data_IF_691635692047
#
_entry.id   IF_691635692047
#
_cell.length_a   1.000
_cell.length_b   1.000
_cell.length_c   1.000
_cell.angle_alpha   90.00
_cell.angle_beta   90.00
_cell.angle_gamma   90.00
#
_symmetry.space_group_name_H-M   'P 1'
#
loop_
_entity.id
_entity.type
_entity.pdbx_description
1 polymer ?
#
# COMPACT_ATOMS: atom_id res chain seq x y z
N UNK A 1 -16.02 3.73 19.36
CA UNK A 1 -14.33 3.61 19.23
C UNK A 1 -14.31 2.84 17.72
N UNK A 2 -12.54 3.41 17.56
CA UNK A 2 -12.07 2.90 16.33
C UNK A 2 -11.82 1.76 16.90
N UNK A 3 -11.65 0.48 15.79
CA UNK A 3 -11.41 -0.69 16.03
C UNK A 3 -9.96 -1.11 15.74
N UNK A 4 -9.49 0.05 14.29
CA UNK A 4 -8.41 -0.10 13.93
C UNK A 4 -7.98 1.05 13.15
N UNK A 5 -6.79 0.99 12.51
CA UNK A 5 -6.23 1.75 11.67
C UNK A 5 -5.99 1.27 10.20
N UNK A 6 -6.17 1.89 9.09
CA UNK A 6 -5.92 1.52 8.07
C UNK A 6 -5.07 2.78 6.57
N UNK A 7 -3.84 2.61 6.39
CA UNK A 7 -4.09 3.37 4.93
C UNK A 7 -4.77 2.94 4.10
N UNK A 8 -4.87 3.82 3.03
CA UNK A 8 -5.77 3.84 1.92
C UNK A 8 -4.42 3.86 0.97
N UNK A 9 -4.39 3.45 -0.34
CA UNK A 9 -3.74 3.16 -1.27
C UNK A 9 -4.21 4.00 -2.71
N UNK A 10 -3.32 4.57 -3.10
CA UNK A 10 -3.82 5.70 -4.56
C UNK A 10 -2.81 6.53 -5.00
N UNK A 11 -2.79 7.57 -5.94
CA UNK A 11 -2.45 8.18 -6.09
C UNK A 11 -2.73 9.79 -5.22
N UNK A 12 -1.60 10.09 -4.41
CA UNK A 12 -1.25 11.17 -3.69
C UNK A 12 -0.90 12.68 -3.95
N UNK A 13 -0.03 12.34 -4.62
CA UNK A 13 0.55 13.90 -5.59
C UNK A 13 0.83 13.44 -6.64
N UNK A 14 1.48 14.74 -7.30
CA UNK A 14 2.07 14.80 -8.69
C UNK A 14 3.76 14.23 -8.47
N UNK A 15 4.17 13.61 -7.52
CA UNK A 15 5.28 12.84 -7.61
C UNK A 15 4.90 11.10 -7.60
N UNK A 16 3.43 10.76 -7.15
CA UNK A 16 2.94 9.27 -7.34
C UNK A 16 1.94 9.02 -6.45
N UNK A 17 2.30 7.53 -6.07
CA UNK A 17 1.24 7.44 -4.97
C UNK A 17 1.56 5.81 -4.26
N UNK A 18 0.91 5.03 -3.77
CA UNK A 18 0.84 4.34 -2.86
C UNK A 18 -0.19 3.40 -3.35
N UNK A 19 0.48 1.78 -2.90
CA UNK A 19 -0.07 0.59 -3.11
C UNK A 19 0.49 -0.62 -2.14
N UNK A 20 -0.75 -1.48 -2.10
CA UNK A 20 -0.74 -2.53 -1.07
C UNK A 20 -0.16 -4.24 -2.19
N UNK A 21 0.80 -5.00 -1.45
CA UNK A 21 0.94 -5.73 -1.83
C UNK A 21 0.27 -6.82 -0.93
N UNK A 22 -0.90 -7.83 -1.21
CA UNK A 22 -1.31 -8.35 -0.24
C UNK A 22 -1.51 -9.95 -0.69
N UNK A 23 -0.84 -10.64 0.54
CA UNK A 23 -0.66 -12.20 0.14
C UNK A 23 -1.31 -12.57 1.17
N UNK A 24 -2.79 -13.66 0.85
CA UNK A 24 -3.19 -13.97 1.19
C UNK A 24 -3.75 -15.13 2.02
N UNK A 25 -2.38 -16.17 1.37
CA UNK A 25 -2.14 -17.51 1.89
C UNK A 25 -0.88 -18.11 1.23
N UNK A 26 -0.38 -18.93 1.76
CA UNK A 26 1.16 -19.80 1.39
C UNK A 26 1.30 -20.56 0.15
N UNK A 27 0.20 -20.37 -0.44
CA UNK A 27 0.08 -20.66 -1.55
C UNK A 27 0.42 -19.69 -3.05
N UNK A 28 0.73 -18.70 -2.79
CA UNK A 28 1.12 -17.71 -3.70
C UNK A 28 2.53 -17.42 -3.68
N UNK A 29 3.11 -17.53 -2.13
CA UNK A 29 4.57 -17.41 -2.33
C UNK A 29 5.78 -18.45 -3.05
N UNK A 30 5.29 -19.35 -3.50
CA UNK A 30 6.21 -20.28 -4.62
C UNK A 30 6.13 -19.17 -5.71
N UNK A 31 5.41 -19.00 -6.24
CA UNK A 31 4.65 -18.76 -7.65
C UNK A 31 5.37 -17.28 -7.78
N UNK A 32 5.28 -16.51 -6.31
CA UNK A 32 5.96 -15.07 -6.42
C UNK A 32 7.84 -15.07 -6.57
N UNK A 33 8.24 -15.93 -5.85
CA UNK A 33 9.85 -16.36 -5.59
C UNK A 33 10.13 -16.60 -7.39
N UNK A 34 9.39 -17.72 -7.99
CA UNK A 34 9.60 -18.08 -9.36
C UNK A 34 9.58 -16.94 -10.35
N UNK A 35 8.46 -15.97 -10.03
CA UNK A 35 8.43 -15.11 -11.09
C UNK A 35 9.50 -13.92 -10.65
N UNK A 36 9.75 -13.67 -9.62
CA UNK A 36 10.81 -12.63 -8.85
C UNK A 36 12.44 -13.44 -9.05
N UNK A 37 12.08 -14.53 -8.95
CA UNK A 37 13.73 -15.43 -9.43
C UNK A 37 14.69 -15.11 -7.90
N UNK A 38 13.92 -15.40 -6.97
CA UNK A 38 14.63 -15.33 -5.53
C UNK A 38 13.77 -15.48 -4.35
N UNK A 39 14.00 -15.79 -2.90
CA UNK A 39 13.25 -15.88 -2.28
C UNK A 39 12.91 -14.85 -1.44
N UNK A 40 11.26 -14.60 -1.08
CA UNK A 40 10.18 -14.00 -0.96
C UNK A 40 10.74 -12.68 -0.25
N UNK A 41 11.78 -12.86 0.69
CA UNK A 41 12.68 -11.62 1.35
C UNK A 41 13.45 -10.72 0.21
N UNK A 42 14.14 -11.08 -0.70
CA UNK A 42 14.96 -10.69 -1.86
C UNK A 42 14.12 -10.10 -2.64
N UNK A 43 13.14 -10.80 -2.85
CA UNK A 43 12.58 -9.71 -4.64
C UNK A 43 11.83 -8.86 -3.66
N UNK A 44 11.51 -8.81 -2.70
CA UNK A 44 10.35 -7.59 -2.11
C UNK A 44 11.78 -7.09 -1.31
N UNK A 45 11.88 -5.47 -1.60
CA UNK A 45 12.61 -4.70 -0.51
C UNK A 45 11.67 -4.90 0.47
N UNK A 46 12.97 -5.18 1.70
CA UNK A 46 12.23 -3.81 3.01
C UNK A 46 11.43 -2.93 3.41
N UNK A 47 9.63 -3.07 3.82
CA UNK A 47 8.80 -2.14 3.82
C UNK A 47 7.82 -2.27 4.72
N UNK A 48 7.58 -1.62 5.32
CA UNK A 48 6.15 -1.52 6.19
C UNK A 48 4.91 -2.61 5.72
N UNK A 49 5.37 -4.28 6.44
CA UNK A 49 4.57 -5.05 6.35
C UNK A 49 4.07 -5.63 7.52
N UNK A 50 2.44 -5.76 6.90
CA UNK A 50 1.55 -6.25 8.41
C UNK A 50 0.91 -7.31 8.22
N UNK A 51 1.13 -8.11 9.30
CA UNK A 51 0.56 -9.57 9.24
C UNK A 51 -1.01 -9.53 10.07
N UNK A 52 -1.74 -10.65 9.59
CA UNK A 52 -2.97 -10.62 10.77
C UNK A 52 -2.67 -12.00 11.43
N UNK A 53 -1.73 -12.44 11.44
CA UNK A 53 -1.09 -14.30 12.26
C UNK A 53 -1.74 -15.08 11.31
N UNK A 54 -2.13 -14.80 10.43
CA UNK A 54 -2.33 -16.26 9.87
C UNK A 54 -1.21 -16.78 9.00
N UNK A 55 -0.89 -18.23 9.09
CA UNK A 55 0.14 -18.40 8.24
C UNK A 55 0.17 -17.99 6.43
N UNK A 56 1.48 -17.59 5.86
CA UNK A 56 1.59 -17.02 5.03
C UNK A 56 0.90 -15.85 4.65
N UNK A 57 0.22 -15.36 5.05
CA UNK A 57 -0.88 -13.64 5.39
C UNK A 57 0.12 -12.98 5.57
N UNK A 58 0.39 -12.01 4.52
CA UNK A 58 1.13 -10.49 4.69
C UNK A 58 0.39 -9.30 3.75
N UNK A 59 0.73 -7.68 4.58
CA UNK A 59 0.48 -6.83 3.52
C UNK A 59 1.69 -6.36 3.34
N UNK A 60 2.27 -5.62 2.10
CA UNK A 60 3.15 -4.54 1.72
C UNK A 60 3.06 -3.34 1.32
N UNK A 61 3.48 -2.42 1.77
CA UNK A 61 3.55 -1.15 1.20
C UNK A 61 4.58 -0.62 0.33
N UNK A 62 4.38 -0.33 -0.75
CA UNK A 62 4.98 0.88 -1.69
C UNK A 62 4.82 1.62 -2.01
N UNK A 63 5.66 2.21 -2.73
CA UNK A 63 5.39 3.56 -3.58
C UNK A 63 5.76 3.53 -4.70
N UNK A 64 5.01 4.25 -5.54
CA UNK A 64 4.46 4.27 -7.29
C UNK A 64 4.95 5.68 -7.66
N UNK A 65 6.30 5.79 -8.57
CA UNK A 65 6.37 6.93 -8.91
C UNK A 65 5.41 7.24 -9.98
N UNK A 66 5.56 9.08 -9.68
CA UNK A 66 4.12 8.98 -11.17
C UNK A 66 3.92 8.36 -12.40
N UNK A 67 5.45 8.95 -13.21
CA UNK A 67 5.91 8.42 -14.47
C UNK A 67 5.29 6.76 -14.74
N UNK A 68 5.30 5.70 -13.71
CA UNK A 68 4.98 4.24 -13.62
C UNK A 68 3.44 3.89 -13.28
N UNK A 69 2.55 4.88 -12.70
CA UNK A 69 1.18 5.13 -12.42
C UNK A 69 0.19 4.59 -13.82
N UNK A 70 1.20 4.76 -14.86
CA UNK A 70 0.12 4.51 -15.92
C UNK A 70 0.70 3.23 -16.61
N UNK A 71 1.49 2.32 -16.16
CA UNK A 71 1.64 1.00 -16.13
C UNK A 71 0.78 0.23 -15.43
N UNK A 72 -0.08 0.54 -14.42
CA UNK A 72 -0.95 -0.21 -13.22
C UNK A 72 -2.07 -0.31 -14.40
N UNK A 73 -3.48 -1.35 -14.25
CA UNK A 73 -4.53 -1.61 -14.72
C UNK A 73 -5.30 -0.56 -14.11
N UNK A 74 -6.37 0.47 -14.93
CA UNK A 74 -7.15 1.18 -13.92
C UNK A 74 -8.29 0.51 -13.26
N UNK A 75 -7.75 -0.28 -12.21
CA UNK A 75 -8.67 -1.25 -10.90
C UNK A 75 -7.69 -1.00 -9.58
N UNK A 76 -9.37 -0.79 -8.92
CA UNK A 76 -8.95 -1.18 -7.48
C UNK A 76 -8.05 -2.17 -6.95
N UNK A 77 -8.30 -3.05 -7.20
CA UNK A 77 -8.13 -4.91 -7.08
C UNK A 77 -7.03 -5.15 -8.45
N UNK A 78 -5.66 -5.42 -8.38
CA UNK A 78 -4.93 -6.05 -9.73
C UNK A 78 -4.36 -7.83 -9.11
N UNK A 79 -4.94 -8.47 -10.58
CA UNK A 79 -4.89 -9.90 -9.92
C UNK A 79 -4.22 -10.19 -11.83
N UNK A 80 -2.79 -10.41 -11.05
CA UNK A 80 -1.37 -11.08 -12.13
C UNK A 80 -1.64 -12.60 -12.11
N UNK A 81 -2.40 -13.53 -11.57
CA UNK A 81 -3.11 -14.73 -11.92
C UNK A 81 -2.21 -15.93 -11.14
N UNK A 82 -1.82 -15.01 -9.97
CA UNK A 82 -1.28 -15.90 -8.56
C UNK A 82 -2.59 -15.62 -7.79
N UNK A 83 -3.10 -17.37 -6.99
CA UNK A 83 -4.12 -17.71 -5.98
C UNK A 83 -3.29 -17.03 -5.01
N UNK A 84 -4.50 -16.33 -4.17
CA UNK A 84 -3.80 -15.68 -2.75
C UNK A 84 -2.98 -14.43 -2.88
N UNK A 85 -2.89 -14.04 -3.68
CA UNK A 85 -1.94 -12.76 -4.18
C UNK A 85 -2.74 -11.04 -4.90
N UNK A 86 -2.99 -10.25 -4.57
CA UNK A 86 -3.53 -9.04 -4.80
C UNK A 86 -2.70 -7.82 -4.67
N UNK A 87 -3.02 -6.86 -6.29
CA UNK A 87 -2.24 -5.97 -5.36
C UNK A 87 -3.20 -4.68 -5.17
N UNK A 88 -3.62 -4.16 -4.43
CA UNK A 88 -4.26 -3.20 -4.25
C UNK A 88 -3.81 -1.58 -4.75
N UNK A 89 -4.67 -0.79 -5.20
CA UNK A 89 -4.40 0.29 -5.49
C UNK A 89 -5.58 1.04 -5.76
N UNK A 90 -5.85 2.57 -6.08
CA UNK A 90 -7.21 2.99 -6.46
C UNK A 90 -7.99 2.92 -5.21
N UNK A 91 -7.67 4.07 -4.05
CA UNK A 91 -8.63 4.01 -2.52
C UNK A 91 -8.82 2.71 -2.05
N UNK A 92 -8.52 1.70 -2.06
CA UNK A 92 -8.08 0.32 -1.28
C UNK A 92 -7.38 0.70 0.02
N UNK A 93 -8.27 0.30 0.94
CA UNK A 93 -7.73 0.04 2.43
C UNK A 93 -6.61 -0.96 2.89
N UNK A 94 -5.49 -0.99 3.81
CA UNK A 94 -4.76 -2.06 4.18
C UNK A 94 -4.69 -1.55 5.87
N UNK A 95 -5.34 -2.48 6.33
CA UNK A 95 -5.56 -2.48 7.61
C UNK A 95 -3.99 -2.37 8.11
N UNK A 96 -3.28 -1.65 9.51
CA UNK A 96 -2.63 -1.28 9.76
C UNK A 96 -2.36 -1.99 11.00
N UNK A 97 -3.06 -1.63 11.62
CA UNK A 97 -3.71 -1.82 13.13
C UNK A 97 -5.20 -2.22 13.74
N UNK A 98 -5.03 -3.03 14.96
CA UNK A 98 -6.18 -3.36 15.19
C UNK A 98 -7.01 -4.95 15.22
N UNK A 99 -7.86 -5.06 15.63
CA UNK A 99 -8.71 -5.88 16.18
C UNK A 99 -8.66 -6.80 14.90
N UNK A 100 -7.93 -8.37 14.69
CA UNK A 100 -8.54 -9.34 13.44
C UNK A 100 -9.30 -10.02 14.44
N UNK A 101 -10.66 -10.43 13.96
CA UNK A 101 -11.77 -11.24 14.44
C UNK A 101 -11.52 -12.81 15.03
N UNK A 102 -10.12 -13.02 13.98
CA UNK A 102 -9.93 -14.74 14.11
C UNK A 102 -8.56 -14.75 14.33
N UNK A 103 -7.93 -13.75 15.32
CA UNK A 103 -6.58 -14.04 15.42
C UNK A 103 -6.46 -12.34 16.77
N UNK A 104 -4.94 -12.79 16.44
CA UNK A 104 -4.16 -11.52 17.96
C UNK A 104 -4.43 -9.74 17.28
N UNK A 105 -4.89 -9.87 16.33
CA UNK A 105 -4.91 -8.18 15.39
C UNK A 105 -3.79 -8.60 14.57
N UNK A 106 -3.97 -7.38 13.78
CA UNK A 106 -2.69 -6.63 12.97
C UNK A 106 -1.41 -6.50 13.91
N UNK A 107 -0.17 -6.61 13.08
CA UNK A 107 1.14 -6.49 13.82
C UNK A 107 2.20 -6.21 12.58
N UNK A 108 3.09 -5.43 12.70
CA UNK A 108 4.69 -5.26 12.16
C UNK A 108 5.16 -6.47 11.80
N UNK A 109 5.95 -7.22 10.78
CA UNK A 109 6.34 -7.97 10.69
C UNK A 109 7.82 -7.73 11.02
N UNK A 110 9.17 -8.49 11.23
CA UNK A 110 10.45 -8.39 11.30
C UNK A 110 11.18 -7.97 10.22
N UNK A 111 10.22 -8.29 8.79
CA UNK A 111 10.48 -7.69 7.50
C UNK A 111 10.28 -5.91 7.16
N UNK A 112 9.49 -5.13 8.18
CA UNK A 112 9.60 -4.08 8.18
C UNK A 112 8.23 -3.26 9.21
N UNK A 113 9.35 -2.44 9.90
CA UNK A 113 8.10 -1.69 10.61
C UNK A 113 7.61 -0.49 10.23
N UNK A 114 6.99 0.40 11.05
CA UNK A 114 6.21 1.95 10.88
C UNK A 114 7.40 2.62 10.09
N UNK A 115 9.00 2.45 10.39
CA UNK A 115 10.04 3.41 9.98
C UNK A 115 9.68 3.42 8.47
N UNK A 116 9.36 2.48 7.92
CA UNK A 116 9.40 2.74 6.29
C UNK A 116 7.79 3.24 5.79
N UNK A 117 7.15 3.23 6.60
CA UNK A 117 5.03 4.08 5.98
C UNK A 117 5.69 5.64 5.87
N UNK A 118 6.64 6.31 6.14
CA UNK A 118 7.24 7.61 5.76
C UNK A 118 7.59 7.76 4.15
N UNK A 119 8.79 6.47 3.86
CA UNK A 119 9.43 6.89 2.81
C UNK A 119 8.96 5.48 2.17
N UNK A 120 8.13 4.84 1.85
CA UNK A 120 8.12 3.09 1.28
C UNK A 120 9.12 2.97 0.43
N UNK A 121 9.65 1.85 0.00
CA UNK A 121 10.47 1.78 -1.38
C UNK A 121 9.78 1.80 -2.55
N UNK A 122 9.92 2.02 -3.78
CA UNK A 122 9.32 1.61 -4.79
C UNK A 122 8.83 0.38 -5.20
N UNK A 123 7.65 -0.26 -5.58
CA UNK A 123 7.24 -1.38 -6.44
C UNK A 123 8.61 -2.09 -7.12
N UNK A 124 8.75 -3.17 -6.49
CA UNK A 124 10.28 -3.99 -7.36
C UNK A 124 9.84 -4.09 -9.14
N UNK A 125 10.66 -4.06 -10.16
CA UNK A 125 10.98 -3.76 -11.44
C UNK A 125 10.00 -4.69 -12.13
N UNK A 126 10.42 -6.22 -11.68
CA UNK A 126 9.79 -7.43 -11.76
C UNK A 126 8.36 -8.08 -11.80
N UNK A 127 7.74 -6.92 -11.05
CA UNK A 127 5.99 -7.00 -10.59
C UNK A 127 5.41 -5.98 -11.75
N UNK A 128 6.26 -4.66 -11.84
CA UNK A 128 5.67 -3.78 -13.31
C UNK A 128 5.83 -4.81 -14.32
N UNK A 129 6.50 -5.22 -14.72
CA UNK A 129 6.61 -6.69 -16.04
C UNK A 129 5.74 -7.65 -15.74
N UNK A 130 5.61 -8.17 -14.48
CA UNK A 130 4.30 -9.35 -14.51
C UNK A 130 2.82 -8.88 -14.46
N UNK A 131 2.85 -7.36 -13.99
CA UNK A 131 1.37 -6.75 -14.20
C UNK A 131 1.45 -6.86 -15.75
N UNK A 132 2.52 -5.83 -16.77
CA UNK A 132 2.33 -5.74 -18.08
C UNK A 132 2.19 -7.40 -19.00
N UNK A 133 2.78 -8.12 -18.18
CA UNK A 133 2.28 -9.18 -19.12
C UNK A 133 0.97 -9.95 -19.07
N UNK A 134 0.00 -9.34 -17.58
CA UNK A 134 -0.76 -9.96 -17.30
C UNK A 134 -2.03 -8.97 -17.86
N UNK A 135 -1.88 -7.67 -18.69
CA UNK A 135 -2.22 -6.80 -19.00
C UNK A 135 -1.79 -6.22 -20.15
N UNK A 136 -1.34 -6.85 -20.90
CA UNK A 136 -0.93 -6.63 -22.51
C UNK A 136 -1.55 -5.75 -23.29
N UNK A 137 -2.74 -5.30 -23.19
CA UNK A 137 -3.70 -4.49 -24.14
C UNK A 137 -3.97 -3.67 -23.31
N UNK A 138 -3.34 -2.70 -22.11
CA UNK A 138 -4.13 -1.69 -21.39
C UNK A 138 -4.60 -1.09 -22.16
N UNK A 139 -6.25 -1.38 -23.17
CA UNK A 139 -6.95 -0.24 -23.45
C UNK A 139 -7.57 1.11 -22.39
N UNK A 140 -6.85 1.25 -21.57
CA UNK A 140 -7.24 2.08 -20.56
C UNK A 140 -6.02 3.11 -20.95
N UNK A 141 -4.77 3.09 -21.64
CA UNK A 141 -4.03 4.22 -22.26
C UNK A 141 -4.92 5.01 -22.63
N UNK A 142 -5.44 5.85 -22.56
CA UNK A 142 -5.34 7.19 -22.55
C UNK A 142 -4.24 8.08 -22.46
N UNK A 143 -3.64 7.75 -24.01
CA UNK A 143 -2.72 8.66 -23.93
C UNK A 143 -2.92 9.77 -23.60
N UNK A 144 -2.23 10.42 -22.25
CA UNK A 144 -2.53 11.96 -22.07
C UNK A 144 -2.50 12.89 -23.21
N UNK A 145 -3.74 13.35 -23.17
CA UNK A 145 -4.32 14.67 -24.19
C UNK A 145 -3.23 15.82 -23.83
N UNK A 146 -2.60 16.34 -24.46
CA UNK A 146 -1.35 16.85 -24.36
C UNK A 146 -1.89 18.05 -24.11
N UNK A 147 -2.84 18.06 -23.19
CA UNK A 147 -3.95 19.36 -22.64
C UNK A 147 -3.62 19.67 -21.06
N UNK A 148 -2.72 20.32 -20.37
CA UNK A 148 -3.11 20.13 -19.09
C UNK A 148 -4.20 20.36 -18.79
N UNK A 149 -5.19 19.21 -18.06
CA UNK A 149 -6.18 19.12 -17.39
C UNK A 149 -5.85 19.50 -16.12
N UNK A 150 -5.49 20.42 -15.49
CA UNK A 150 -5.51 21.08 -14.29
C UNK A 150 -7.81 20.99 -13.86
N UNK A 151 -7.82 19.61 -14.14
CA UNK A 151 -8.55 19.56 -12.67
C UNK A 151 -8.69 20.00 -11.41
N UNK A 152 -9.12 21.21 -11.12
CA UNK A 152 -9.04 21.85 -9.72
C UNK A 152 -10.34 20.95 -9.24
N UNK A 153 -9.75 20.02 -8.55
CA UNK A 153 -10.81 19.23 -7.78
C UNK A 153 -11.36 20.44 -6.18
N UNK A 154 -12.40 21.12 -6.71
CA UNK A 154 -12.88 22.32 -5.93
C UNK A 154 -13.01 21.63 -4.46
N UNK A 155 -12.03 21.18 -4.03
CA UNK A 155 -13.05 20.76 -2.61
C UNK A 155 -13.10 22.14 -1.92
N UNK A 156 -14.37 22.48 -2.11
CA UNK A 156 -15.04 23.38 -1.09
C UNK A 156 -14.70 23.27 0.35
N UNK A 157 -13.59 23.61 0.52
CA UNK A 157 -13.29 24.18 2.23
C UNK A 157 -14.09 25.26 2.17
N UNK A 158 -14.88 25.35 3.47
CA UNK A 158 -15.47 26.81 3.88
C UNK A 158 -13.98 27.57 4.31
N UNK A 159 -14.29 28.40 3.91
CA UNK A 159 -12.62 29.45 4.04
C UNK A 159 -12.80 29.57 5.26
N UNK A 160 -11.89 29.11 6.62
CA UNK A 160 -11.88 29.07 7.64
C UNK A 160 -11.22 28.50 8.85
N UNK A 161 -10.84 27.38 8.49
CA UNK A 161 -9.77 26.37 8.97
C UNK A 161 -8.12 26.15 8.15
N UNK A 162 -7.41 27.30 8.61
CA UNK A 162 -6.11 27.19 8.41
C UNK A 162 -5.73 26.03 9.13
N UNK A 163 -5.98 24.52 8.72
CA UNK A 163 -5.27 23.60 8.88
C UNK A 163 -3.80 23.52 7.95
N UNK A 164 -2.75 23.96 8.49
CA UNK A 164 -1.75 23.84 7.83
C UNK A 164 -1.03 22.54 8.06
N UNK A 165 -0.36 22.12 6.44
CA UNK A 165 -0.07 20.50 6.50
C UNK A 165 0.37 19.94 7.89
N UNK A 166 1.21 20.88 8.16
CA UNK A 166 2.46 20.79 9.49
C UNK A 166 1.52 20.08 10.68
N UNK A 167 0.09 20.68 10.68
CA UNK A 167 -0.26 20.55 11.88
C UNK A 167 -1.11 18.95 11.81
N UNK A 168 -1.42 18.96 10.88
CA UNK A 168 -2.10 17.45 10.83
C UNK A 168 -0.68 15.99 10.51
N UNK A 169 0.23 16.43 10.22
CA UNK A 169 1.62 15.58 10.38
C UNK A 169 2.12 15.79 11.92
N UNK A 170 1.88 16.67 12.62
CA UNK A 170 2.09 17.22 14.30
C UNK A 170 0.78 16.22 14.87
N UNK A 171 -0.76 16.67 14.64
CA UNK A 171 -1.29 15.66 15.40
C UNK A 171 -1.26 13.79 14.76
N UNK A 172 -0.95 13.79 13.94
CA UNK A 172 -0.68 12.13 13.46
C UNK A 172 0.69 11.36 14.51
N UNK A 173 0.97 12.75 14.38
CA UNK A 173 3.04 11.72 15.61
C UNK A 173 2.63 11.75 17.02
N UNK A 174 1.93 12.73 17.95
CA UNK A 174 1.01 12.77 18.77
C UNK A 174 0.51 11.58 18.97
N UNK A 175 -0.43 11.10 17.83
CA UNK A 175 -1.73 9.69 17.76
C UNK A 175 -0.43 8.67 17.97
N UNK A 176 0.83 9.06 16.91
CA UNK A 176 1.74 7.87 16.84
C UNK A 176 2.63 7.71 18.56
N UNK A 177 2.97 8.39 18.85
CA UNK A 177 3.94 8.58 20.18
C UNK A 177 2.87 7.91 21.01
N UNK A 178 1.72 8.45 21.55
CA UNK A 178 0.71 8.03 22.16
C UNK A 178 0.37 6.58 21.85
N UNK A 179 0.46 6.02 21.18
CA UNK A 179 0.33 4.40 21.00
C UNK A 179 1.75 3.97 21.69
N UNK A 180 2.33 4.05 22.53
CA UNK A 180 3.43 3.30 23.34
C UNK A 180 3.34 1.93 22.96
N UNK A 181 3.94 1.78 22.77
CA UNK A 181 4.92 0.10 22.61
C UNK A 181 4.69 -0.89 24.17
N UNK A 182 4.19 0.08 25.29
CA UNK A 182 4.06 -0.86 26.19
C UNK A 182 2.68 -1.22 26.83
N UNK A 183 1.77 -1.02 25.53
CA UNK A 183 0.29 -1.08 25.47
C UNK A 183 0.19 -2.83 24.55
N UNK A 184 1.21 -2.84 23.83
CA UNK A 184 1.11 -4.62 23.26
C UNK A 184 1.82 -5.51 23.89
N UNK A 185 2.20 -5.29 24.87
CA UNK A 185 2.56 -6.75 25.77
C UNK A 185 1.63 -6.87 26.91
N UNK A 186 0.87 -6.82 26.73
CA UNK A 186 -0.50 -6.61 28.03
C UNK A 186 -2.22 -7.45 27.21
N UNK A 187 -2.01 -8.13 26.30
CA UNK A 187 -2.76 -8.99 25.97
C UNK A 187 -1.98 -10.73 25.25
#
# INVERSE_FOLDING_TARGET
NATGVGLISGQWSNEGGLLWIDIDGPDAIPKLEELGGGPLNEIFPPTLTVSSGKPGRQRMLYSVPIQKIPMLPDKATIKIGIPSFEILFRSRQGAIMGACPSTKGYFTTPHGGFEYAKNPPELPEWLYQAIARAFPTNKYRKTPKSGIVTQQVNLSYEEGSEYHKEDLINEAKIYLDHLSIDRATDY
#
